data_IF_359091854214
#
_entry.id   IF_359091854214
#
_cell.length_a   1.000
_cell.length_b   1.000
_cell.length_c   1.000
_cell.angle_alpha   90.00
_cell.angle_beta   90.00
_cell.angle_gamma   90.00
#
_symmetry.space_group_name_H-M   'P 1'
#
loop_
_entity.id
_entity.type
_entity.pdbx_description
1 polymer ?
#
# COMPACT_ATOMS: atom_id res chain seq x y z
N UNK A 1 9.58 -34.28 -30.11
CA UNK A 1 8.74 -34.85 -28.98
C UNK A 1 7.86 -33.66 -28.56
N UNK A 2 6.90 -33.69 -28.37
CA UNK A 2 5.85 -32.56 -27.73
C UNK A 2 6.52 -31.91 -26.77
N UNK A 3 6.46 -30.93 -25.83
CA UNK A 3 6.33 -30.24 -24.91
C UNK A 3 5.40 -30.37 -24.03
N UNK A 4 5.91 -30.63 -22.65
CA UNK A 4 4.50 -31.24 -22.02
C UNK A 4 4.17 -29.14 -21.47
N UNK A 5 2.64 -29.63 -21.48
CA UNK A 5 1.85 -28.55 -21.54
C UNK A 5 1.64 -27.68 -20.06
N UNK A 6 1.83 -26.35 -20.13
CA UNK A 6 2.21 -25.72 -18.94
C UNK A 6 0.72 -25.54 -17.96
N UNK A 7 0.75 -25.60 -16.70
CA UNK A 7 0.18 -25.52 -15.34
C UNK A 7 -0.76 -24.05 -15.54
N UNK A 8 -2.15 -23.79 -15.37
CA UNK A 8 -2.54 -22.54 -15.23
C UNK A 8 -2.89 -21.96 -14.19
N UNK A 9 -2.68 -20.36 -14.12
CA UNK A 9 -2.80 -19.36 -13.04
C UNK A 9 -4.24 -19.94 -12.27
N UNK A 10 -3.99 -19.27 -10.82
CA UNK A 10 -4.97 -19.67 -10.27
C UNK A 10 -6.03 -18.52 -10.20
N UNK A 11 -7.68 -19.07 -10.08
CA UNK A 11 -8.78 -18.77 -11.26
C UNK A 11 -9.17 -16.87 -10.18
N UNK A 12 -8.38 -16.96 -9.02
CA UNK A 12 -9.06 -15.45 -7.71
C UNK A 12 -7.98 -14.73 -8.07
N UNK A 13 -6.80 -14.50 -8.97
CA UNK A 13 -6.18 -13.38 -9.33
C UNK A 13 -6.47 -12.14 -9.45
N UNK A 14 -6.86 -10.99 -9.31
CA UNK A 14 -7.24 -9.67 -9.72
C UNK A 14 -5.69 -9.11 -10.27
N UNK A 15 -5.46 -8.91 -11.70
CA UNK A 15 -5.08 -8.04 -12.18
C UNK A 15 -4.54 -6.55 -12.18
N UNK A 16 -4.18 -5.65 -11.76
CA UNK A 16 -3.76 -4.69 -11.84
C UNK A 16 -2.84 -3.74 -12.64
N UNK A 17 -3.30 -2.70 -13.84
CA UNK A 17 -2.75 -2.36 -14.56
C UNK A 17 -2.18 -0.86 -14.01
N UNK A 18 -1.26 -0.74 -14.07
CA UNK A 18 -0.61 0.74 -13.63
C UNK A 18 0.37 1.22 -14.55
N UNK A 19 -0.21 2.90 -14.78
CA UNK A 19 0.93 2.93 -15.58
C UNK A 19 1.08 4.62 -15.21
N UNK A 20 2.29 5.08 -15.26
CA UNK A 20 2.18 6.15 -15.70
C UNK A 20 3.89 6.51 -16.21
N UNK A 21 4.09 7.29 -17.33
CA UNK A 21 4.84 7.48 -17.82
C UNK A 21 5.67 6.18 -19.23
N UNK A 22 7.16 6.07 -19.09
CA UNK A 22 8.26 4.86 -20.02
C UNK A 22 8.22 3.87 -19.40
N UNK A 23 7.26 3.86 -18.34
CA UNK A 23 7.12 2.39 -18.04
C UNK A 23 5.43 2.11 -17.42
N UNK A 24 4.67 0.70 -18.25
CA UNK A 24 4.04 0.50 -17.46
C UNK A 24 4.23 -1.00 -17.01
N UNK A 25 3.89 -1.03 -15.73
CA UNK A 25 4.12 -2.30 -14.29
C UNK A 25 2.57 -2.50 -14.56
N UNK A 26 3.09 -4.04 -14.30
CA UNK A 26 1.40 -4.74 -13.15
C UNK A 26 1.49 -5.18 -12.23
N UNK A 27 0.17 -5.40 -11.19
CA UNK A 27 0.39 -6.02 -10.45
C UNK A 27 -0.64 -6.82 -10.17
N UNK A 28 -0.40 -8.13 -9.66
CA UNK A 28 -1.21 -9.38 -9.69
C UNK A 28 -1.63 -8.80 -7.89
N UNK A 29 -2.87 -9.20 -8.04
CA UNK A 29 -3.44 -8.78 -6.17
C UNK A 29 -3.72 -10.42 -6.14
N UNK A 30 -3.37 -11.01 -5.19
CA UNK A 30 -2.88 -12.46 -4.67
C UNK A 30 -4.54 -12.38 -3.85
N UNK A 31 -5.55 -13.78 -3.71
CA UNK A 31 -6.24 -13.73 -2.96
C UNK A 31 -5.77 -13.50 -0.97
N UNK A 32 -4.52 -13.59 -0.74
CA UNK A 32 -3.82 -13.59 0.49
C UNK A 32 -3.55 -11.95 0.45
N UNK A 33 -4.38 -10.80 -0.06
CA UNK A 33 -3.96 -9.79 -0.18
C UNK A 33 -2.46 -8.74 -0.57
N UNK A 34 -1.50 -9.52 -0.98
CA UNK A 34 0.04 -9.51 -1.33
C UNK A 34 -0.10 -8.74 -2.91
N UNK A 35 0.82 -8.05 -2.99
CA UNK A 35 0.96 -7.33 -4.53
C UNK A 35 1.82 -7.47 -4.74
N UNK A 36 1.99 -8.26 -5.99
CA UNK A 36 3.49 -8.75 -6.53
C UNK A 36 3.23 -8.01 -7.89
N UNK A 37 4.36 -7.29 -8.03
CA UNK A 37 5.09 -6.15 -8.86
C UNK A 37 5.71 -7.49 -10.61
N UNK A 38 5.03 -7.02 -11.51
CA UNK A 38 5.34 -8.21 -12.49
C UNK A 38 5.50 -6.83 -13.59
N UNK A 39 6.70 -7.74 -14.50
CA UNK A 39 7.11 -7.23 -15.76
C UNK A 39 5.57 -7.06 -17.14
N UNK A 40 5.97 -6.52 -17.91
CA UNK A 40 5.41 -6.69 -19.17
C UNK A 40 5.57 -8.07 -19.67
N UNK A 41 6.40 -8.95 -19.96
CA UNK A 41 6.88 -10.01 -20.20
C UNK A 41 6.40 -11.06 -19.61
N UNK A 42 5.88 -10.88 -18.41
CA UNK A 42 5.66 -11.82 -17.33
C UNK A 42 4.56 -11.48 -16.87
N UNK A 43 3.44 -10.70 -17.22
CA UNK A 43 2.03 -9.97 -17.58
C UNK A 43 1.61 -11.00 -18.65
N UNK A 44 1.91 -11.15 -19.90
CA UNK A 44 1.66 -11.78 -20.99
C UNK A 44 1.63 -13.05 -21.08
N UNK A 45 3.19 -13.60 -20.50
CA UNK A 45 3.15 -15.41 -20.32
C UNK A 45 1.89 -15.51 -18.84
N UNK A 46 1.64 -15.10 -18.19
CA UNK A 46 1.11 -15.23 -17.35
C UNK A 46 -0.40 -14.94 -17.80
N UNK A 47 -1.34 -14.43 -18.58
CA UNK A 47 -2.18 -14.29 -19.05
C UNK A 47 -2.69 -15.32 -20.29
N UNK A 48 -1.76 -16.24 -20.66
CA UNK A 48 -1.49 -17.19 -21.71
C UNK A 48 -1.58 -18.35 -21.08
N UNK A 49 -1.60 -18.66 -19.36
CA UNK A 49 -1.65 -19.97 -18.45
C UNK A 49 -2.56 -20.65 -19.17
N UNK A 50 -3.23 -21.40 -19.56
CA UNK A 50 -4.91 -22.37 -19.13
C UNK A 50 -4.48 -23.75 -19.32
N UNK A 51 -3.60 -24.22 -18.46
CA UNK A 51 -3.46 -25.61 -18.34
C UNK A 51 -3.34 -26.19 -19.79
N UNK A 52 -3.77 -25.79 -21.36
CA UNK A 52 -3.67 -26.15 -22.34
C UNK A 52 -2.43 -26.43 -23.23
N UNK A 53 -1.79 -25.12 -23.02
CA UNK A 53 -0.91 -24.83 -24.20
C UNK A 53 0.48 -25.41 -23.09
N UNK A 54 1.68 -25.49 -24.44
CA UNK A 54 2.95 -25.55 -24.50
C UNK A 54 3.82 -24.35 -24.27
N UNK A 55 5.07 -24.36 -23.92
CA UNK A 55 5.85 -23.52 -23.50
C UNK A 55 6.14 -22.65 -25.15
N UNK A 56 6.15 -23.41 -26.28
CA UNK A 56 6.44 -22.76 -27.83
C UNK A 56 5.11 -22.55 -28.54
N UNK A 57 3.54 -22.89 -27.87
CA UNK A 57 2.59 -21.98 -28.34
C UNK A 57 2.26 -20.57 -27.23
N UNK A 58 2.78 -20.76 -25.91
CA UNK A 58 2.55 -19.52 -25.43
C UNK A 58 3.54 -18.37 -26.32
N UNK A 59 4.99 -18.77 -26.45
CA UNK A 59 5.93 -17.48 -26.88
C UNK A 59 5.38 -16.97 -27.99
N UNK A 60 4.46 -17.89 -28.86
CA UNK A 60 3.94 -17.50 -30.57
C UNK A 60 3.31 -16.67 -29.84
N UNK A 61 2.29 -16.82 -28.80
CA UNK A 61 1.14 -16.34 -28.60
C UNK A 61 1.22 -14.76 -27.95
N UNK A 62 2.06 -14.92 -27.55
CA UNK A 62 2.90 -13.19 -26.72
C UNK A 62 3.33 -12.57 -27.83
N UNK A 63 3.85 -13.05 -28.81
CA UNK A 63 4.42 -12.44 -29.93
C UNK A 63 3.41 -11.83 -30.73
N UNK A 64 2.46 -12.97 -30.91
CA UNK A 64 1.07 -12.08 -31.57
C UNK A 64 0.40 -11.25 -30.75
N UNK A 65 0.42 -11.55 -29.67
CA UNK A 65 -0.34 -10.13 -28.65
C UNK A 65 0.60 -8.75 -28.45
N UNK A 66 1.79 -8.82 -28.64
CA UNK A 66 2.56 -7.93 -28.31
C UNK A 66 4.19 -8.38 -29.13
N UNK A 67 4.14 -7.47 -30.64
CA UNK A 67 5.08 -8.04 -30.98
C UNK A 67 6.88 -6.83 -30.75
N UNK A 68 6.45 -6.07 -29.82
CA UNK A 68 7.47 -6.15 -29.32
C UNK A 68 8.31 -6.67 -28.37
N UNK A 69 8.02 -8.38 -27.92
CA UNK A 69 8.29 -9.31 -27.06
C UNK A 69 8.39 -10.51 -27.48
N UNK A 70 9.88 -10.52 -28.07
CA UNK A 70 10.32 -11.59 -28.28
C UNK A 70 10.74 -12.79 -26.81
N UNK A 71 10.04 -13.69 -26.80
CA UNK A 71 10.19 -14.71 -26.02
C UNK A 71 10.79 -16.13 -26.90
N UNK A 72 11.76 -17.00 -26.09
CA UNK A 72 12.25 -18.41 -26.30
C UNK A 72 11.39 -19.03 -25.22
N UNK A 73 11.47 -20.55 -25.89
CA UNK A 73 10.65 -21.56 -25.04
C UNK A 73 11.33 -21.47 -23.14
N UNK A 74 12.59 -21.48 -22.98
CA UNK A 74 13.42 -21.85 -22.12
C UNK A 74 12.96 -20.59 -21.24
N UNK A 75 12.70 -19.49 -21.54
CA UNK A 75 12.14 -17.67 -20.96
C UNK A 75 11.16 -18.01 -20.45
N UNK A 76 10.36 -18.59 -21.22
CA UNK A 76 8.99 -19.11 -21.31
C UNK A 76 8.52 -20.01 -19.53
N UNK A 77 9.83 -21.05 -19.69
CA UNK A 77 9.56 -22.16 -18.65
C UNK A 77 10.78 -21.16 -17.24
N UNK A 78 11.28 -20.08 -17.83
CA UNK A 78 11.73 -19.84 -16.59
C UNK A 78 10.93 -18.58 -16.04
N UNK A 79 10.11 -17.50 -16.88
CA UNK A 79 8.85 -17.01 -15.88
C UNK A 79 8.13 -17.82 -15.26
N UNK A 80 7.86 -19.19 -15.46
CA UNK A 80 6.19 -19.92 -15.18
C UNK A 80 6.84 -20.47 -13.85
N UNK A 81 8.14 -20.76 -13.91
CA UNK A 81 9.62 -21.38 -12.79
C UNK A 81 9.21 -20.29 -11.95
N UNK A 82 9.25 -18.68 -12.05
CA UNK A 82 9.29 -17.98 -11.30
C UNK A 82 7.78 -17.73 -10.68
N UNK A 83 6.95 -18.01 -11.14
CA UNK A 83 5.04 -17.63 -11.25
C UNK A 83 5.19 -18.82 -9.94
N UNK A 84 5.55 -20.52 -10.09
CA UNK A 84 5.79 -21.30 -9.57
C UNK A 84 6.08 -20.69 -8.16
N UNK A 85 7.18 -20.67 -7.97
CA UNK A 85 7.83 -19.89 -6.58
C UNK A 85 7.14 -19.14 -5.58
N UNK A 86 6.04 -18.20 -6.70
CA UNK A 86 5.54 -17.25 -5.96
C UNK A 86 4.09 -17.62 -5.48
N UNK A 87 3.58 -19.11 -5.92
CA UNK A 87 3.01 -19.69 -5.48
C UNK A 87 1.53 -19.32 -6.20
N UNK A 88 1.13 -18.63 -7.35
CA UNK A 88 0.71 -18.13 -8.57
C UNK A 88 -0.26 -19.29 -9.42
N UNK A 89 0.52 -20.39 -9.60
CA UNK A 89 0.27 -21.63 -10.44
C UNK A 89 -1.23 -22.57 -9.79
N UNK A 90 -2.37 -23.08 -10.33
CA UNK A 90 -2.85 -24.16 -9.94
C UNK A 90 -2.47 -25.25 -10.29
N UNK A 91 -2.38 -26.50 -9.59
CA UNK A 91 -1.47 -27.35 -9.27
C UNK A 91 -2.60 -28.02 -8.91
N UNK A 92 -3.63 -29.36 -9.05
CA UNK A 92 -4.75 -30.43 -9.10
C UNK A 92 -4.38 -31.04 -7.30
N UNK A 93 -2.96 -30.86 -6.87
CA UNK A 93 -2.70 -30.95 -5.38
C UNK A 93 -2.55 -30.15 -4.49
N UNK A 94 -2.78 -28.55 -5.24
CA UNK A 94 -3.60 -27.51 -4.56
C UNK A 94 -4.36 -27.24 -3.62
N UNK A 95 -4.87 -27.65 -2.61
CA UNK A 95 -5.07 -27.37 -1.93
C UNK A 95 -4.71 -25.66 -1.76
N UNK A 96 -5.33 -24.62 -1.26
CA UNK A 96 -4.79 -23.54 -1.50
C UNK A 96 -4.03 -23.84 -0.22
N UNK A 97 -2.41 -23.44 -0.55
CA UNK A 97 -1.53 -23.38 0.23
C UNK A 97 -1.99 -22.30 1.33
N UNK A 98 -2.41 -22.20 2.12
CA UNK A 98 -2.16 -21.22 2.92
C UNK A 98 -1.31 -21.21 3.65
N UNK A 99 0.00 -21.71 3.43
CA UNK A 99 1.02 -21.78 4.33
C UNK A 99 2.39 -21.41 3.17
N UNK A 100 1.48 -20.55 2.19
CA UNK A 100 2.73 -19.66 2.26
C UNK A 100 2.32 -18.71 2.81
N UNK A 101 1.66 -18.14 4.12
CA UNK A 101 2.08 -17.22 4.81
C UNK A 101 3.43 -16.83 4.71
N UNK A 102 3.84 -16.23 4.20
CA UNK A 102 5.32 -15.78 3.69
C UNK A 102 5.40 -15.11 5.72
N UNK A 103 6.13 -16.36 5.52
CA UNK A 103 7.25 -16.16 7.25
C UNK A 103 7.27 -14.41 7.73
N UNK A 104 7.02 -13.87 8.11
CA UNK A 104 6.65 -12.49 8.44
C UNK A 104 8.48 -13.03 9.00
N UNK A 105 9.57 -12.72 7.86
CA UNK A 105 10.88 -12.43 7.93
C UNK A 105 10.92 -11.21 9.91
N UNK A 106 11.01 -11.90 10.49
CA UNK A 106 11.40 -10.44 11.66
C UNK A 106 12.17 -9.75 11.09
N UNK A 107 12.13 -8.57 10.62
CA UNK A 107 12.95 -7.83 9.89
C UNK A 107 12.99 -6.85 11.02
N UNK A 108 13.94 -6.88 11.69
CA UNK A 108 14.07 -6.07 13.21
C UNK A 108 14.25 -4.70 12.63
N UNK A 109 14.46 -4.56 10.92
CA UNK A 109 14.65 -3.36 10.81
C UNK A 109 14.01 -2.12 10.40
N UNK A 110 12.38 -3.45 10.46
CA UNK A 110 11.13 -2.75 9.36
C UNK A 110 9.86 -3.51 10.53
N UNK A 111 9.48 -3.07 11.31
CA UNK A 111 8.47 -3.59 11.67
C UNK A 111 6.55 -2.75 11.78
N UNK A 112 5.92 -3.04 11.27
CA UNK A 112 4.68 -2.52 11.13
C UNK A 112 3.56 -3.59 11.99
N UNK A 113 2.83 -2.39 13.39
CA UNK A 113 1.66 -2.85 13.67
C UNK A 113 0.72 -2.41 13.46
N UNK A 114 -0.24 -2.97 12.52
CA UNK A 114 -1.09 -2.26 12.05
C UNK A 114 -2.60 -2.18 13.16
N UNK A 115 -2.80 -1.03 14.08
CA UNK A 115 -3.74 -0.78 14.79
C UNK A 115 -4.92 -0.12 14.06
N UNK A 116 -5.37 -0.07 13.57
CA UNK A 116 -6.92 0.57 13.07
C UNK A 116 -6.76 -0.22 11.47
N UNK A 117 -7.84 -0.42 10.91
CA UNK A 117 -8.36 -1.17 9.81
C UNK A 117 -9.01 0.02 9.03
N UNK A 118 -8.34 0.01 7.73
CA UNK A 118 -8.63 0.93 6.44
C UNK A 118 -9.53 1.22 6.41
N UNK A 119 -10.40 0.49 6.60
CA UNK A 119 -12.13 0.71 6.01
C UNK A 119 -12.71 1.64 6.92
N UNK A 120 -12.34 1.61 8.36
CA UNK A 120 -12.71 2.62 9.20
C UNK A 120 -11.84 4.05 9.18
N UNK A 121 -10.66 3.98 8.86
CA UNK A 121 -9.97 5.02 8.70
C UNK A 121 -10.90 6.05 7.06
N UNK A 122 -11.33 4.97 6.23
CA UNK A 122 -11.67 5.57 4.76
C UNK A 122 -13.13 5.85 5.42
N UNK A 123 -13.74 5.59 6.49
CA UNK A 123 -15.29 5.74 6.61
C UNK A 123 -14.67 7.33 7.44
N UNK A 124 -14.20 7.61 8.34
CA UNK A 124 -13.99 8.28 9.33
C UNK A 124 -13.69 9.70 8.42
N UNK A 125 -12.60 9.77 7.34
CA UNK A 125 -11.78 10.61 6.53
C UNK A 125 -13.22 10.75 5.50
N UNK A 126 -14.00 9.67 5.24
CA UNK A 126 -15.00 10.29 3.92
C UNK A 126 -16.48 11.14 4.81
N UNK A 127 -16.12 10.94 6.32
CA UNK A 127 -17.06 11.97 7.01
C UNK A 127 -16.92 13.18 7.63
N UNK A 128 -15.31 13.00 7.73
CA UNK A 128 -14.56 14.40 7.67
C UNK A 128 -14.07 15.04 6.35
N UNK A 129 -14.46 14.43 5.42
CA UNK A 129 -14.09 14.87 4.34
C UNK A 129 -14.61 16.92 4.08
N UNK A 130 -15.62 16.52 4.50
CA UNK A 130 -16.35 18.29 4.01
C UNK A 130 -15.70 19.21 4.93
N UNK A 131 -15.15 18.88 6.04
CA UNK A 131 -14.56 19.97 6.95
C UNK A 131 -13.39 20.60 6.58
N UNK A 132 -13.01 19.68 5.79
CA UNK A 132 -11.02 19.98 4.72
C UNK A 132 -11.76 21.10 3.64
N UNK A 133 -12.36 21.93 3.54
CA UNK A 133 -12.92 22.89 2.38
C UNK A 133 -12.44 23.99 2.23
N UNK A 134 -12.17 25.10 0.99
CA UNK A 134 -11.14 26.18 1.05
C UNK A 134 -11.87 27.12 2.31
N UNK A 135 -13.01 27.22 2.30
CA UNK A 135 -13.72 27.93 3.59
C UNK A 135 -13.28 27.35 4.41
N UNK A 136 -13.63 26.82 5.00
CA UNK A 136 -13.14 26.17 6.58
C UNK A 136 -11.42 26.18 6.48
N UNK A 137 -10.73 26.25 5.39
CA UNK A 137 -9.28 26.64 5.36
C UNK A 137 -9.09 28.17 6.07
N UNK A 138 -9.66 29.28 5.57
CA UNK A 138 -9.66 30.44 5.53
C UNK A 138 -10.06 31.04 6.71
N UNK A 139 -11.31 30.05 7.09
CA UNK A 139 -12.13 30.07 8.95
C UNK A 139 -10.57 30.06 9.95
N UNK A 140 -9.98 28.78 9.65
CA UNK A 140 -9.25 28.13 10.23
C UNK A 140 -7.76 29.25 10.41
N UNK A 141 -7.27 29.47 9.19
CA UNK A 141 -6.52 30.48 8.89
C UNK A 141 -6.35 32.27 9.80
N UNK A 142 -8.09 32.62 9.67
CA UNK A 142 -8.35 33.72 10.46
C UNK A 142 -8.30 33.42 11.77
N UNK A 143 -8.48 32.02 12.58
CA UNK A 143 -8.22 32.16 13.56
C UNK A 143 -7.15 31.94 14.37
N UNK A 144 -6.47 31.41 13.38
CA UNK A 144 -4.39 31.64 13.98
C UNK A 144 -4.52 32.48 13.68
N UNK A 145 -4.62 33.51 12.86
CA UNK A 145 -3.98 35.30 13.16
C UNK A 145 -4.72 35.46 14.34
N UNK A 146 -5.88 35.90 14.82
CA UNK A 146 -6.79 36.02 15.87
C UNK A 146 -5.76 35.51 17.12
N UNK A 147 -5.42 34.42 17.06
CA UNK A 147 -5.03 33.45 18.45
C UNK A 147 -3.35 33.96 18.37
N UNK A 148 -2.91 33.99 17.34
CA UNK A 148 -0.95 35.20 17.27
C UNK A 148 -1.11 36.40 17.81
N UNK A 149 -2.16 37.06 17.77
CA UNK A 149 -2.43 38.43 18.17
C UNK A 149 -2.85 38.49 19.48
N UNK A 150 -3.40 37.52 19.89
CA UNK A 150 -3.98 37.41 21.10
C UNK A 150 -2.67 36.83 22.37
N UNK A 151 -1.69 36.18 21.47
CA UNK A 151 -0.30 35.63 22.58
C UNK A 151 0.32 37.31 22.07
N UNK A 152 0.42 37.39 20.92
CA UNK A 152 1.33 38.60 21.05
C UNK A 152 1.04 39.94 22.04
N UNK A 153 -0.23 40.25 22.26
CA UNK A 153 -0.49 41.04 23.55
C UNK A 153 -0.91 40.33 24.26
N UNK A 154 -0.41 39.27 24.61
CA UNK A 154 -0.06 39.15 26.11
C UNK A 154 0.85 38.05 26.20
N UNK A 155 2.22 38.48 25.98
CA UNK A 155 3.17 37.70 25.79
C UNK A 155 3.60 37.45 27.13
N UNK A 156 3.75 38.33 27.70
CA UNK A 156 4.65 37.89 29.29
C UNK A 156 3.57 37.07 30.01
N UNK A 157 2.26 37.29 30.10
CA UNK A 157 1.26 36.01 30.32
C UNK A 157 1.61 34.55 30.02
N UNK A 158 1.72 34.67 28.62
CA UNK A 158 1.94 33.22 27.64
C UNK A 158 3.47 32.35 28.33
N UNK A 159 4.72 33.79 28.13
CA UNK A 159 5.98 33.44 28.60
C UNK A 159 5.86 32.83 29.85
N UNK A 160 4.96 33.00 31.22
CA UNK A 160 5.04 32.44 32.28
C UNK A 160 4.26 31.47 32.54
N UNK A 161 3.28 31.23 31.59
CA UNK A 161 2.55 30.10 31.21
C UNK A 161 3.30 28.96 30.64
N UNK A 162 4.39 28.85 29.83
CA UNK A 162 4.66 28.47 29.01
C UNK A 162 5.85 27.67 29.69
N UNK A 163 6.51 28.22 30.80
CA UNK A 163 7.55 28.11 31.73
C UNK A 163 6.87 27.14 32.56
N UNK A 164 5.67 26.41 32.64
CA UNK A 164 4.68 25.50 33.66
C UNK A 164 4.61 24.59 32.89
N UNK A 165 4.98 24.31 31.26
CA UNK A 165 4.30 22.88 30.62
C UNK A 165 5.54 22.36 31.15
N UNK A 166 6.79 22.34 31.30
CA UNK A 166 7.77 21.59 31.33
C UNK A 166 8.59 21.10 32.99
N UNK A 167 7.59 20.83 33.96
CA UNK A 167 7.15 20.77 35.09
C UNK A 167 7.05 18.87 34.87
N UNK A 168 8.01 18.37 35.76
CA UNK A 168 7.86 17.26 35.76
C UNK A 168 6.59 16.01 35.81
N UNK A 169 5.82 16.42 36.54
CA UNK A 169 4.23 16.20 36.61
C UNK A 169 3.37 16.23 35.79
N UNK A 170 3.63 17.23 34.43
CA UNK A 170 3.34 17.66 33.23
C UNK A 170 2.66 15.83 32.16
N UNK A 171 3.93 15.45 32.32
CA UNK A 171 3.83 14.17 31.38
C UNK A 171 3.25 13.35 30.97
N UNK A 172 1.90 13.01 32.18
CA UNK A 172 0.22 12.16 31.78
C UNK A 172 -0.15 13.45 30.73
N UNK A 173 0.06 14.91 31.05
CA UNK A 173 -0.97 15.79 30.02
C UNK A 173 0.10 15.46 28.54
N UNK A 174 1.24 15.65 28.70
CA UNK A 174 2.04 15.83 27.45
C UNK A 174 1.66 14.17 26.36
N UNK A 175 1.74 13.10 27.24
CA UNK A 175 1.32 12.25 26.58
C UNK A 175 -0.19 11.80 26.05
N UNK A 176 -1.22 12.51 26.96
CA UNK A 176 -2.57 13.06 26.15
C UNK A 176 -2.28 13.68 24.39
N UNK A 177 -1.84 14.89 25.30
CA UNK A 177 -2.32 16.02 23.98
C UNK A 177 -0.98 15.14 22.37
N UNK A 178 -0.12 15.04 22.67
CA UNK A 178 0.73 13.99 22.03
C UNK A 178 -0.21 13.03 21.20
N UNK A 179 -0.73 12.33 21.97
CA UNK A 179 -2.14 11.18 20.91
C UNK A 179 -2.99 11.88 20.77
N UNK A 180 -3.75 12.63 21.03
CA UNK A 180 -4.76 13.69 20.09
C UNK A 180 -4.32 14.22 19.42
N UNK A 181 -2.87 14.43 19.20
CA UNK A 181 -2.13 15.59 18.00
C UNK A 181 -2.15 14.68 17.08
N UNK A 182 -1.45 13.57 17.34
CA UNK A 182 -1.25 12.66 16.36
C UNK A 182 -2.28 11.61 15.61
N UNK A 183 -3.46 11.66 16.81
CA UNK A 183 -5.02 10.86 16.40
C UNK A 183 -5.66 12.28 14.84
N UNK A 184 -5.24 13.44 15.34
CA UNK A 184 -6.08 14.12 14.39
C UNK A 184 -4.64 14.25 13.34
N UNK A 185 -3.63 14.39 13.53
CA UNK A 185 -2.35 14.21 11.95
C UNK A 185 -2.81 12.71 11.54
N UNK A 186 -3.26 11.99 11.56
CA UNK A 186 -3.27 10.68 10.70
C UNK A 186 -4.59 10.61 10.39
N UNK A 187 -5.98 11.49 11.06
CA UNK A 187 -7.27 11.59 10.31
C UNK A 187 -7.02 12.31 9.26
N UNK A 188 -6.15 13.85 9.37
CA UNK A 188 -5.93 14.43 8.18
C UNK A 188 -4.86 13.90 6.81
N UNK A 189 -4.36 12.74 7.55
CA UNK A 189 -3.91 11.97 5.99
C UNK A 189 -5.12 11.18 5.69
N UNK A 190 -5.99 10.42 6.49
CA UNK A 190 -6.87 9.70 5.86
C UNK A 190 -7.83 10.51 5.17
N UNK A 191 -8.40 11.78 5.81
CA UNK A 191 -9.43 12.85 4.83
C UNK A 191 -8.74 13.09 3.39
N UNK A 192 -7.35 12.86 3.43
CA UNK A 192 -6.63 13.78 1.75
C UNK A 192 -6.60 12.48 1.41
N UNK A 193 -6.61 11.07 1.91
CA UNK A 193 -6.29 10.22 0.81
C UNK A 193 -7.71 9.55 0.31
N UNK A 194 -8.57 9.78 1.11
CA UNK A 194 -10.04 9.96 0.19
C UNK A 194 -10.46 10.69 -0.38
N UNK A 195 -10.15 11.65 -0.60
CA UNK A 195 -10.08 13.06 -1.31
C UNK A 195 -9.44 12.52 -2.74
N UNK A 196 -8.31 12.26 -2.39
CA UNK A 196 -7.36 11.85 -3.78
C UNK A 196 -7.82 11.04 -4.23
N UNK A 197 -8.78 9.58 -4.02
CA UNK A 197 -9.25 8.85 -4.03
C UNK A 197 -7.76 7.52 -3.98
N UNK A 198 -6.78 7.81 -2.94
CA UNK A 198 -6.28 7.00 -2.43
C UNK A 198 -6.94 6.02 -1.01
N UNK A 199 -6.79 4.39 -1.81
CA UNK A 199 -6.78 3.69 -0.99
C UNK A 199 -6.32 3.30 0.26
N UNK A 200 -7.12 2.92 1.82
CA UNK A 200 -6.11 3.01 2.91
C UNK A 200 -6.31 1.50 3.31
N UNK A 201 -4.69 0.96 3.72
CA UNK A 201 -4.73 -0.30 3.71
C UNK A 201 -5.04 -0.22 5.49
N UNK A 202 -4.34 0.15 5.89
CA UNK A 202 -4.11 0.14 7.49
C UNK A 202 -3.41 1.36 8.13
N UNK A 203 -4.06 1.71 9.30
CA UNK A 203 -3.20 2.76 9.80
C UNK A 203 -2.65 1.98 11.15
N UNK A 204 -1.29 2.84 12.02
CA UNK A 204 -0.69 1.88 12.66
C UNK A 204 0.69 2.66 13.52
N UNK A 205 1.26 1.62 14.37
CA UNK A 205 3.11 2.20 14.38
C UNK A 205 4.02 1.46 13.99
N UNK A 206 4.70 2.49 12.74
CA UNK A 206 5.95 1.48 12.13
C UNK A 206 7.24 1.73 12.91
N UNK A 207 7.88 0.59 13.31
CA UNK A 207 9.36 0.64 14.04
C UNK A 207 9.94 0.61 13.23
N UNK A 208 10.71 1.36 12.84
CA UNK A 208 11.93 1.77 11.69
C UNK A 208 13.52 1.86 12.58
N UNK A 209 14.06 0.83 12.59
CA UNK A 209 15.38 0.86 13.38
C UNK A 209 16.74 1.59 12.65
N UNK A 210 16.96 2.06 12.99
CA UNK A 210 17.98 3.40 12.27
C UNK A 210 17.00 4.56 11.59
N UNK A 211 16.23 4.78 12.14
CA UNK A 211 15.32 6.19 11.66
C UNK A 211 16.44 7.10 13.17
N UNK A 212 17.32 8.21 12.75
CA UNK A 212 17.90 8.96 13.79
C UNK A 212 16.34 9.76 14.17
#
# INVERSE_FOLDING_TARGET
MKSPALPALISELKFIVHGHGEGQWYAIKTPDKRFLRVGRREYFVASCLDAVRTADEIASRVHEIDSGITLTEQEVVTVVGGLTRMGLISSPDNKPSAAAVSKYSFNPIYMKIPLVDGKLLERAGAWLAPLVCLPAAILIGLLWVVAAMGVLANWDWFASATGKLFVSDSWMWWGLAWLVLKTAHELGHAVTAVRVGSPIRSAGISLIFMAP
#
